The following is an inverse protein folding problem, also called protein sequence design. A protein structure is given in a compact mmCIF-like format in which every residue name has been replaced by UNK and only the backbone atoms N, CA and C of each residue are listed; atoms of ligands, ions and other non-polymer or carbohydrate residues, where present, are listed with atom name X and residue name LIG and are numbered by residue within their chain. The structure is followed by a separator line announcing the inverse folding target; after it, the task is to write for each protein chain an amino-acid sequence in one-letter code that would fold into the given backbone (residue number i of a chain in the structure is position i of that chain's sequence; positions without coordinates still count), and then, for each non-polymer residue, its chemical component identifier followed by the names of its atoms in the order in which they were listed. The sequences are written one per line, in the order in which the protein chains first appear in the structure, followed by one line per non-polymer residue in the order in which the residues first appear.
data_IF_557994208401
#
_entry.id   IF_557994208401
#
_cell.length_a   1.000
_cell.length_b   1.000
_cell.length_c   1.000
_cell.angle_alpha   90.00
_cell.angle_beta   90.00
_cell.angle_gamma   90.00
#
_symmetry.space_group_name_H-M   'P 1'
#
loop_
_entity.id
_entity.type
_entity.pdbx_description
1 polymer ?
#
# COMPACT_ATOMS: atom_id res chain seq x y z
N UNK A 1 -73.86 -12.14 -62.65
CA UNK A 1 -73.31 -13.24 -61.49
C UNK A 1 -71.93 -13.69 -61.28
N UNK A 2 -71.30 -13.04 -62.87
CA UNK A 2 -69.53 -13.59 -62.51
C UNK A 2 -68.87 -12.42 -62.09
N UNK A 3 -69.17 -10.96 -61.73
CA UNK A 3 -68.06 -10.37 -61.23
C UNK A 3 -68.26 -10.08 -59.62
N UNK A 4 -69.21 -10.71 -59.30
CA UNK A 4 -69.44 -10.80 -58.09
C UNK A 4 -68.04 -11.84 -56.87
N UNK A 5 -68.15 -13.30 -57.44
CA UNK A 5 -67.49 -14.21 -57.51
C UNK A 5 -66.02 -13.61 -57.27
N UNK A 6 -65.84 -13.01 -58.09
CA UNK A 6 -64.13 -12.45 -58.94
C UNK A 6 -63.97 -11.50 -57.38
N UNK A 7 -64.92 -10.50 -57.05
CA UNK A 7 -64.67 -9.27 -55.89
C UNK A 7 -64.48 -10.35 -54.61
N UNK A 8 -65.21 -11.49 -54.42
CA UNK A 8 -65.08 -12.22 -53.09
C UNK A 8 -63.85 -13.24 -52.68
N UNK A 9 -63.23 -13.38 -54.38
CA UNK A 9 -61.98 -14.20 -54.47
C UNK A 9 -60.80 -12.99 -54.65
N UNK A 10 -60.93 -11.84 -54.60
CA UNK A 10 -59.77 -11.39 -54.80
C UNK A 10 -59.81 -10.14 -53.06
N UNK A 11 -60.83 -10.41 -52.64
CA UNK A 11 -61.15 -10.11 -51.02
C UNK A 11 -60.55 -11.04 -49.93
N UNK A 12 -60.94 -12.48 -50.36
CA UNK A 12 -60.56 -13.53 -49.80
C UNK A 12 -58.65 -14.00 -49.96
N UNK A 13 -58.29 -13.35 -50.95
CA UNK A 13 -56.95 -13.57 -51.14
C UNK A 13 -56.09 -12.07 -50.61
N UNK A 14 -56.31 -10.80 -50.36
CA UNK A 14 -56.14 -10.31 -49.55
C UNK A 14 -56.20 -10.22 -48.42
N UNK A 15 -56.84 -10.80 -48.34
CA UNK A 15 -57.31 -11.03 -45.89
C UNK A 15 -56.31 -12.10 -46.06
N UNK A 16 -56.14 -13.24 -46.73
CA UNK A 16 -55.27 -14.54 -46.42
C UNK A 16 -53.87 -13.68 -46.62
N UNK A 17 -53.40 -12.85 -47.55
CA UNK A 17 -52.13 -12.35 -47.75
C UNK A 17 -52.17 -11.63 -46.48
N UNK A 18 -52.94 -11.18 -46.12
CA UNK A 18 -52.59 -9.75 -44.57
C UNK A 18 -52.24 -10.77 -43.33
N UNK A 19 -53.35 -11.93 -43.37
CA UNK A 19 -52.97 -13.17 -42.51
C UNK A 19 -51.39 -13.58 -42.68
N UNK A 20 -50.78 -14.25 -43.19
CA UNK A 20 -49.95 -14.31 -43.50
C UNK A 20 -48.69 -13.27 -43.17
N UNK A 21 -48.83 -12.38 -43.85
CA UNK A 21 -48.31 -11.00 -43.56
C UNK A 21 -47.76 -10.56 -41.98
N UNK A 22 -49.23 -10.71 -41.25
CA UNK A 22 -49.14 -10.88 -39.68
C UNK A 22 -48.12 -12.31 -39.50
N UNK A 23 -48.64 -12.85 -39.38
CA UNK A 23 -48.15 -14.49 -39.21
C UNK A 23 -46.02 -14.29 -39.12
N UNK A 24 -45.87 -14.00 -40.28
CA UNK A 24 -44.81 -13.91 -40.53
C UNK A 24 -43.79 -12.19 -39.73
N UNK A 25 -44.35 -11.46 -39.75
CA UNK A 25 -43.79 -10.54 -38.47
C UNK A 25 -44.06 -11.11 -37.54
N UNK A 26 -44.70 -11.72 -37.05
CA UNK A 26 -44.62 -12.05 -35.56
C UNK A 26 -43.84 -13.76 -34.96
N UNK A 27 -43.82 -14.37 -36.42
CA UNK A 27 -42.61 -15.28 -36.10
C UNK A 27 -41.15 -14.49 -36.10
N UNK A 28 -41.27 -13.66 -36.79
CA UNK A 28 -39.44 -12.84 -37.25
C UNK A 28 -39.83 -12.38 -35.75
N UNK A 29 -40.37 -11.53 -35.66
CA UNK A 29 -40.58 -11.47 -33.53
C UNK A 29 -40.06 -12.07 -32.61
N UNK A 30 -40.81 -12.63 -33.09
CA UNK A 30 -40.64 -14.03 -31.95
C UNK A 30 -39.05 -14.93 -32.53
N UNK A 31 -38.59 -14.73 -33.71
CA UNK A 31 -37.52 -15.62 -33.64
C UNK A 31 -36.15 -14.72 -33.32
N UNK A 32 -36.44 -12.91 -33.26
CA UNK A 32 -35.47 -11.84 -32.83
C UNK A 32 -35.34 -11.91 -31.52
N UNK A 33 -36.45 -12.37 -30.60
CA UNK A 33 -36.59 -12.28 -29.18
C UNK A 33 -36.07 -13.29 -28.63
N UNK A 34 -35.96 -14.44 -29.54
CA UNK A 34 -35.40 -15.91 -29.31
C UNK A 34 -33.80 -15.91 -29.14
N UNK A 35 -33.17 -14.90 -30.11
CA UNK A 35 -31.74 -14.81 -30.58
C UNK A 35 -31.29 -13.56 -30.20
N UNK A 36 -31.95 -12.53 -29.72
CA UNK A 36 -31.08 -11.74 -28.74
C UNK A 36 -32.16 -11.42 -27.41
N UNK A 37 -31.31 -11.81 -26.26
CA UNK A 37 -32.11 -11.44 -24.92
C UNK A 37 -32.06 -10.25 -24.30
N UNK A 38 -33.25 -9.71 -24.05
CA UNK A 38 -33.62 -8.70 -23.73
C UNK A 38 -33.89 -8.74 -22.30
N UNK A 39 -33.66 -7.10 -21.69
CA UNK A 39 -34.19 -7.35 -19.92
C UNK A 39 -34.71 -5.96 -19.89
N UNK A 40 -35.65 -5.49 -19.41
CA UNK A 40 -35.78 -3.92 -18.88
C UNK A 40 -35.39 -4.17 -17.44
N UNK A 41 -35.04 -5.01 -17.03
CA UNK A 41 -34.60 -5.27 -15.64
C UNK A 41 -33.21 -5.42 -15.04
N UNK A 42 -32.76 -3.86 -15.41
CA UNK A 42 -31.29 -3.46 -15.08
C UNK A 42 -31.06 -1.89 -13.85
N UNK A 43 -30.14 -2.24 -13.29
CA UNK A 43 -29.41 -1.14 -12.40
C UNK A 43 -28.18 -0.92 -13.26
N UNK A 44 -28.34 0.64 -12.57
CA UNK A 44 -26.35 0.83 -12.54
C UNK A 44 -26.38 0.76 -10.85
N UNK A 45 -25.04 0.25 -11.14
CA UNK A 45 -24.52 -0.62 -9.94
C UNK A 45 -23.26 0.63 -10.11
N UNK A 46 -22.96 1.71 -8.86
CA UNK A 46 -21.84 2.26 -8.47
C UNK A 46 -21.25 1.33 -7.54
N UNK A 47 -19.59 1.58 -7.56
CA UNK A 47 -18.77 1.31 -6.12
C UNK A 47 -18.98 2.40 -5.30
N UNK A 48 -19.60 1.97 -4.36
CA UNK A 48 -19.94 2.56 -3.16
C UNK A 48 -18.85 2.69 -1.96
N UNK A 49 -17.88 3.35 -1.73
CA UNK A 49 -17.17 3.12 -0.34
C UNK A 49 -17.78 3.75 0.64
N UNK A 50 -17.27 3.46 1.85
CA UNK A 50 -17.08 4.38 2.72
C UNK A 50 -15.75 4.91 3.37
N UNK A 51 -15.59 5.96 3.31
CA UNK A 51 -14.44 7.05 3.37
C UNK A 51 -14.26 6.95 4.90
N UNK A 52 -13.14 6.72 5.72
CA UNK A 52 -13.04 7.00 7.33
C UNK A 52 -11.95 7.46 7.64
N UNK A 53 -11.28 8.47 8.66
CA UNK A 53 -9.78 8.97 8.92
C UNK A 53 -9.29 7.85 8.71
N UNK A 54 -7.93 7.99 9.07
CA UNK A 54 -6.69 6.75 9.04
C UNK A 54 -6.29 7.51 9.97
N UNK A 55 -6.32 8.26 10.43
CA UNK A 55 -5.81 8.81 11.94
C UNK A 55 -6.66 9.45 13.34
N UNK A 56 -6.84 9.38 14.85
CA UNK A 56 -7.26 10.22 15.45
C UNK A 56 -7.70 11.68 15.37
N UNK A 57 -8.33 12.18 16.06
CA UNK A 57 -8.40 13.55 16.07
C UNK A 57 -9.80 14.58 16.21
N UNK A 58 -9.27 15.92 15.20
CA UNK A 58 -10.27 16.59 15.01
C UNK A 58 -10.50 17.12 13.82
N UNK A 59 -11.71 17.48 12.98
CA UNK A 59 -11.00 17.68 11.78
C UNK A 59 -10.80 19.35 12.11
N UNK A 60 -9.85 19.72 11.06
CA UNK A 60 -9.46 21.07 10.87
C UNK A 60 -10.28 21.88 10.08
N UNK A 61 -10.48 21.22 8.56
CA UNK A 61 -10.63 21.91 7.00
C UNK A 61 -11.68 21.14 6.78
N UNK A 62 -12.61 21.00 6.36
CA UNK A 62 -13.35 20.05 5.06
C UNK A 62 -13.67 21.24 3.83
N UNK A 63 -13.31 20.26 2.55
CA UNK A 63 -12.62 21.05 1.46
C UNK A 63 -13.14 20.72 0.07
N UNK A 64 -14.86 19.72 1.18
CA UNK A 64 -15.65 19.22 -0.12
C UNK A 64 -16.89 19.48 0.48
N UNK A 65 -18.39 19.34 -0.04
CA UNK A 65 -19.81 19.68 -0.03
C UNK A 65 -20.33 18.21 -0.33
N UNK A 66 -21.31 17.51 0.35
CA UNK A 66 -21.96 16.67 -0.15
C UNK A 66 -22.89 17.15 -1.58
N UNK A 67 -23.02 16.04 -2.43
CA UNK A 67 -22.83 16.03 -3.93
C UNK A 67 -21.92 16.44 -4.91
N UNK A 68 -20.56 16.81 -4.28
CA UNK A 68 -19.32 17.53 -4.88
C UNK A 68 -18.96 16.41 -5.78
N UNK A 69 -18.57 17.01 -6.97
CA UNK A 69 -17.53 15.65 -7.74
C UNK A 69 -16.19 16.27 -7.69
N UNK A 70 -15.52 15.01 -7.23
CA UNK A 70 -13.81 15.46 -6.99
C UNK A 70 -13.22 14.76 -7.98
N UNK A 71 -11.72 15.39 -7.75
CA UNK A 71 -10.98 14.36 -9.09
C UNK A 71 -9.94 13.49 -7.81
N UNK A 72 -9.15 12.10 -8.42
CA UNK A 72 -8.25 12.03 -7.88
C UNK A 72 -7.39 12.71 -7.54
N UNK A 73 -6.37 12.43 -6.46
CA UNK A 73 -5.27 13.44 -5.30
C UNK A 73 -6.13 14.83 -4.86
N UNK A 74 -7.44 14.79 -5.34
CA UNK A 74 -8.13 16.23 -4.62
C UNK A 74 -8.27 16.39 -2.78
N UNK A 75 -8.32 16.93 -1.77
CA UNK A 75 -8.12 16.78 -1.03
C UNK A 75 -9.64 16.85 -0.24
N UNK A 76 -10.12 15.62 0.42
CA UNK A 76 -11.21 16.05 1.02
C UNK A 76 -11.41 16.65 2.46
N UNK A 77 -10.66 16.55 3.80
CA UNK A 77 -10.85 17.11 4.57
C UNK A 77 -9.26 16.94 5.50
N UNK A 78 -8.80 17.58 6.05
CA UNK A 78 -7.50 17.58 7.07
C UNK A 78 -8.30 17.12 8.68
N UNK A 79 -7.40 16.35 9.63
CA UNK A 79 -7.57 15.88 10.78
C UNK A 79 -6.52 17.13 11.26
N UNK A 80 -6.37 17.25 12.57
CA UNK A 80 -5.59 18.24 13.03
C UNK A 80 -4.14 17.34 14.01
N UNK A 81 -3.27 18.23 12.47
CA UNK A 81 -1.95 17.89 12.39
C UNK A 81 -1.04 17.44 13.06
N UNK A 82 -1.18 18.86 14.52
CA UNK A 82 0.24 19.42 15.22
C UNK A 82 0.87 17.78 16.47
N UNK A 83 0.06 17.07 16.81
CA UNK A 83 0.63 16.28 17.67
C UNK A 83 1.31 15.16 16.57
N UNK A 84 1.02 14.68 15.35
CA UNK A 84 1.93 14.20 14.73
C UNK A 84 2.90 14.66 14.23
N UNK A 85 3.26 15.93 13.73
CA UNK A 85 4.69 16.88 13.58
C UNK A 85 5.51 16.76 14.61
N UNK A 86 4.21 16.97 16.07
CA UNK A 86 5.35 17.15 16.85
C UNK A 86 6.13 15.54 17.21
N UNK A 87 5.63 14.72 16.92
CA UNK A 87 6.24 13.24 16.78
C UNK A 87 7.16 13.35 15.96
N UNK A 88 6.78 13.27 14.80
CA UNK A 88 7.77 13.15 13.84
C UNK A 88 9.10 14.26 13.80
N UNK A 89 9.32 15.54 14.67
CA UNK A 89 10.01 16.37 15.13
C UNK A 89 11.02 15.21 16.63
N UNK A 90 9.89 15.10 17.56
CA UNK A 90 10.89 14.50 18.65
C UNK A 90 11.87 13.32 17.86
N UNK A 91 11.16 12.39 17.23
CA UNK A 91 11.96 10.89 16.25
C UNK A 91 13.40 11.80 15.24
N UNK A 92 13.22 12.88 14.62
CA UNK A 92 14.37 13.26 14.20
C UNK A 92 15.47 13.93 14.93
N UNK A 93 15.21 14.59 16.26
CA UNK A 93 15.84 14.65 17.32
C UNK A 93 16.79 13.39 17.88
N UNK A 94 15.83 12.69 18.55
CA UNK A 94 16.08 11.31 18.57
C UNK A 94 17.68 10.93 17.89
N UNK A 95 17.17 10.90 16.37
CA UNK A 95 17.76 10.24 15.89
C UNK A 95 19.08 10.78 15.33
N UNK A 96 19.07 12.30 15.62
CA UNK A 96 20.18 13.23 15.51
C UNK A 96 21.51 12.75 16.86
N UNK A 97 20.81 12.48 17.81
CA UNK A 97 21.28 12.24 19.14
C UNK A 97 22.02 10.83 18.70
N UNK A 98 21.03 9.80 18.58
CA UNK A 98 21.59 8.62 18.24
C UNK A 98 22.77 8.24 17.73
N UNK A 99 22.87 9.25 16.28
CA UNK A 99 23.86 9.11 15.14
C UNK A 99 25.15 10.32 15.87
N UNK A 100 24.87 11.06 16.69
CA UNK A 100 25.90 11.76 17.18
C UNK A 100 26.63 11.15 18.24
N UNK A 101 25.73 10.38 19.31
CA UNK A 101 26.41 9.15 19.94
C UNK A 101 27.17 7.97 19.34
N UNK A 102 26.98 7.41 18.18
CA UNK A 102 27.71 6.80 16.74
C UNK A 102 29.34 7.42 16.85
N UNK A 103 29.00 8.50 16.32
CA UNK A 103 30.18 9.14 16.05
C UNK A 103 31.14 9.02 17.15
N UNK A 104 30.86 9.69 18.04
CA UNK A 104 31.25 9.27 19.51
C UNK A 104 32.12 8.14 19.55
N UNK A 105 31.21 6.87 19.53
CA UNK A 105 31.79 5.92 19.94
C UNK A 105 32.69 5.23 18.54
N UNK A 106 32.84 5.69 17.87
CA UNK A 106 33.69 5.59 15.96
C UNK A 106 34.92 6.20 16.69
N UNK A 107 34.78 7.25 17.44
CA UNK A 107 36.29 8.03 18.05
C UNK A 107 37.15 7.22 19.17
N UNK A 108 36.02 6.93 20.00
CA UNK A 108 36.60 5.77 21.15
C UNK A 108 37.19 4.68 20.13
N UNK A 109 36.70 4.10 19.77
CA UNK A 109 37.08 2.72 19.00
C UNK A 109 38.54 3.27 18.42
N UNK A 110 38.57 4.41 17.68
CA UNK A 110 39.94 4.49 16.67
C UNK A 110 40.93 4.97 18.12
N UNK A 111 40.50 5.14 18.83
CA UNK A 111 41.36 5.70 20.04
C UNK A 111 42.53 4.50 20.70
N UNK A 112 41.37 3.30 20.93
CA UNK A 112 41.73 2.95 21.59
C UNK A 112 42.26 1.30 20.88
N UNK A 113 42.22 1.59 19.41
CA UNK A 113 42.81 0.88 18.39
C UNK A 113 44.22 1.45 18.43
N UNK A 114 44.51 2.75 18.44
CA UNK A 114 45.64 3.27 18.62
C UNK A 114 46.51 2.63 19.98
N UNK A 115 45.93 2.52 20.97
CA UNK A 115 46.72 2.32 22.23
C UNK A 115 46.63 0.67 22.09
N UNK A 116 45.55 0.01 21.31
CA UNK A 116 46.63 -1.61 21.15
C UNK A 116 47.32 -1.36 20.53
N UNK A 117 47.93 -1.08 19.30
CA UNK A 117 48.84 -0.97 18.35
C UNK A 117 50.04 -0.49 19.17
N UNK A 118 50.25 0.42 20.43
CA UNK A 118 51.42 0.74 21.29
C UNK A 118 51.52 -0.47 21.77
N UNK A 119 50.63 -1.01 22.78
CA UNK A 119 50.98 -2.36 23.82
C UNK A 119 51.52 -3.31 22.42
N UNK A 120 50.64 -3.55 21.35
CA UNK A 120 51.82 -4.34 20.55
C UNK A 120 53.04 -4.18 20.02
N UNK A 121 53.68 -3.06 19.84
CA UNK A 121 54.90 -2.42 19.44
C UNK A 121 55.50 -2.91 20.91
N UNK A 122 55.29 -2.09 22.13
CA UNK A 122 56.01 -2.62 23.41
C UNK A 122 55.90 -4.27 23.35
N UNK A 123 54.81 -5.25 23.42
CA UNK A 123 54.94 -6.49 23.85
C UNK A 123 56.02 -7.06 22.31
N UNK A 124 56.14 -6.52 21.34
CA UNK A 124 57.18 -7.46 20.06
C UNK A 124 58.44 -6.88 20.27
N UNK A 125 58.65 -5.66 21.06
CA UNK A 125 60.07 -5.03 21.41
C UNK A 125 60.35 -6.05 22.85
N UNK A 126 59.60 -6.06 23.97
CA UNK A 126 60.20 -6.78 25.06
C UNK A 126 59.83 -8.17 24.76
N UNK A 127 59.16 -8.60 23.63
CA UNK A 127 59.63 -10.64 23.35
C UNK A 127 60.76 -10.41 22.46
N UNK A 128 61.12 -9.86 22.01
CA UNK A 128 62.67 -10.25 21.20
C UNK A 128 63.26 -9.52 22.59
N UNK A 129 63.51 -8.66 23.33
CA UNK A 129 64.87 -8.66 23.69
C UNK A 129 64.52 -9.78 25.05
N UNK A 130 63.51 -10.90 25.62
CA UNK A 130 63.30 -12.00 25.64
C UNK A 130 64.06 -12.69 25.43
N UNK A 131 63.67 -12.98 24.07
CA UNK A 131 64.69 -14.48 22.93
C UNK A 131 65.85 -14.17 23.11
N UNK A 132 66.50 -12.85 23.32
CA UNK A 132 68.23 -12.76 23.37
C UNK A 132 68.59 -12.57 24.56
N UNK A 133 68.06 -12.29 25.90
CA UNK A 133 68.30 -13.10 27.10
C UNK A 133 68.27 -14.34 27.21
N UNK A 134 67.62 -15.24 26.48
CA UNK A 134 66.93 -16.53 26.72
C UNK A 134 68.41 -17.19 26.47
N UNK A 135 68.64 -16.89 24.95
CA UNK A 135 70.17 -17.18 24.49
C UNK A 135 71.02 -16.88 24.64
N UNK A 136 71.67 -15.47 25.72
CA UNK A 136 72.36 -15.06 26.47
C UNK A 136 72.32 -15.84 27.47
N UNK A 137 71.55 -16.21 28.55
CA UNK A 137 72.05 -17.24 29.99
C UNK A 137 72.11 -18.31 29.39
N UNK A 138 71.53 -19.41 27.99
CA UNK A 138 72.14 -20.51 27.79
C UNK A 138 73.67 -20.64 27.59
N UNK A 139 74.53 -19.34 27.48
CA UNK A 139 75.59 -19.36 27.09
C UNK A 139 76.92 -18.52 28.60
N UNK A 140 75.80 -18.52 29.69
CA UNK A 140 76.22 -18.29 31.06
C UNK A 140 76.02 -16.76 30.96
N UNK A 141 76.23 -16.11 29.83
CA UNK A 141 76.53 -14.10 29.63
C UNK A 141 75.36 -13.67 30.66
N UNK A 142 74.52 -13.66 31.21
CA UNK A 142 72.99 -13.30 32.16
C UNK A 142 73.10 -13.86 32.90
N UNK A 143 72.67 -13.14 34.48
CA UNK A 143 71.89 -13.85 35.19
C UNK A 143 70.63 -14.49 35.18
N UNK A 144 70.47 -15.78 35.91
CA UNK A 144 68.87 -16.06 35.71
C UNK A 144 67.63 -14.85 36.43
N UNK A 145 68.50 -13.93 37.24
CA UNK A 145 67.16 -12.98 37.67
C UNK A 145 67.01 -12.34 36.63
N UNK A 146 67.66 -11.66 36.18
CA UNK A 146 67.79 -10.97 34.27
C UNK A 146 66.60 -11.53 33.52
N UNK A 147 67.26 -12.87 33.56
CA UNK A 147 66.03 -13.36 32.53
C UNK A 147 64.41 -13.50 33.06
N UNK A 148 64.48 -14.49 34.62
CA UNK A 148 63.17 -14.20 35.15
C UNK A 148 62.16 -12.03 35.07
N UNK A 149 63.33 -11.76 35.46
CA UNK A 149 62.53 -10.48 35.05
C UNK A 149 62.30 -10.07 33.83
N UNK A 150 62.96 -10.16 32.49
CA UNK A 150 62.43 -10.05 31.24
C UNK A 150 60.94 -10.92 30.99
N UNK A 151 61.34 -12.42 31.53
CA UNK A 151 60.11 -12.99 31.37
C UNK A 151 59.02 -12.51 31.80
N UNK A 152 58.78 -11.89 33.12
CA UNK A 152 57.90 -11.43 33.47
C UNK A 152 57.58 -9.97 33.10
N UNK A 153 57.97 -9.26 32.14
CA UNK A 153 57.67 -8.33 31.75
C UNK A 153 57.23 -8.36 30.51
N UNK A 154 57.18 -9.26 30.01
CA UNK A 154 56.99 -9.95 28.67
C UNK A 154 55.45 -10.44 29.03
N UNK A 155 55.88 -11.39 29.67
CA UNK A 155 54.13 -11.77 30.22
C UNK A 155 53.17 -10.17 30.84
N UNK A 156 53.70 -9.31 31.28
CA UNK A 156 52.79 -8.39 31.46
C UNK A 156 52.22 -7.22 30.62
N UNK A 157 53.38 -7.20 29.22
CA UNK A 157 53.04 -6.53 28.02
C UNK A 157 51.87 -7.23 27.19
N UNK A 158 52.13 -8.61 27.37
CA UNK A 158 51.35 -9.74 26.78
C UNK A 158 49.58 -9.53 27.44
N UNK A 159 49.86 -9.31 28.59
CA UNK A 159 48.25 -8.77 29.24
C UNK A 159 48.04 -7.72 29.21
N UNK A 160 48.31 -6.81 28.78
CA UNK A 160 48.16 -5.25 28.31
C UNK A 160 47.55 -5.45 26.92
N UNK A 161 48.43 -5.96 26.21
CA UNK A 161 48.07 -6.37 24.39
C UNK A 161 46.71 -7.17 24.39
N UNK A 162 46.69 -8.04 25.22
CA UNK A 162 45.54 -9.01 25.37
C UNK A 162 43.81 -8.41 25.94
N UNK A 163 44.27 -7.37 27.20
CA UNK A 163 43.47 -6.73 27.23
C UNK A 163 42.84 -5.50 26.42
N UNK A 164 43.67 -4.34 25.81
CA UNK A 164 43.34 -3.63 24.74
C UNK A 164 42.74 -4.31 23.61
N UNK A 165 42.70 -5.27 23.08
CA UNK A 165 41.99 -6.03 22.24
C UNK A 165 40.55 -6.33 22.56
N UNK A 166 40.69 -6.92 23.69
CA UNK A 166 39.50 -6.89 24.34
C UNK A 166 38.21 -5.92 24.69
N UNK A 167 39.52 -4.59 25.04
CA UNK A 167 38.59 -3.18 24.42
C UNK A 167 38.02 -3.02 23.41
N UNK A 168 39.01 -3.00 22.25
CA UNK A 168 38.00 -2.94 21.12
C UNK A 168 37.02 -4.04 20.47
N UNK A 169 36.90 -4.88 20.60
CA UNK A 169 35.80 -5.85 20.70
C UNK A 169 34.74 -5.42 21.64
N UNK A 170 34.90 -5.01 22.92
CA UNK A 170 33.12 -4.02 23.08
C UNK A 170 33.22 -2.91 22.68
N UNK A 171 34.23 -2.45 22.16
CA UNK A 171 33.59 -0.95 21.44
C UNK A 171 32.82 -0.98 20.52
N UNK A 172 33.75 -2.33 19.30
CA UNK A 172 32.72 -2.57 18.44
C UNK A 172 31.33 -2.89 18.57
N UNK A 173 31.14 -4.17 19.64
CA UNK A 173 29.43 -4.55 19.82
C UNK A 173 28.65 -3.22 20.28
N UNK A 174 29.31 -2.48 20.92
CA UNK A 174 28.82 -0.75 21.91
C UNK A 174 28.41 -0.29 19.93
N UNK A 175 29.15 -0.28 19.17
CA UNK A 175 28.59 0.77 17.85
C UNK A 175 27.77 -0.86 17.10
N UNK A 176 27.78 -1.55 17.17
CA UNK A 176 26.89 -2.35 16.47
C UNK A 176 25.40 -2.31 17.03
N UNK A 177 25.38 -2.08 18.63
CA UNK A 177 24.13 -1.72 19.04
C UNK A 177 23.50 -0.61 18.76
N UNK A 178 24.25 0.20 18.64
CA UNK A 178 24.01 1.67 18.64
C UNK A 178 23.55 1.78 16.74
N UNK A 179 24.22 1.21 16.10
CA UNK A 179 23.55 0.58 14.74
C UNK A 179 22.08 0.60 15.02
N UNK A 180 22.12 -0.61 15.84
CA UNK A 180 20.31 -1.22 15.47
C UNK A 180 19.63 -0.15 16.05
N UNK A 181 20.15 0.47 17.22
CA UNK A 181 19.05 1.39 17.82
C UNK A 181 18.37 2.76 16.89
N UNK A 182 19.81 3.00 15.97
CA UNK A 182 19.57 4.09 15.00
C UNK A 182 18.56 3.57 13.66
N UNK A 183 18.81 2.47 13.42
CA UNK A 183 17.91 1.49 12.69
C UNK A 183 16.38 1.41 13.06
N UNK A 184 16.59 1.38 14.32
CA UNK A 184 15.00 1.43 15.01
C UNK A 184 14.06 2.19 15.01
N UNK A 185 15.21 3.87 15.33
CA UNK A 185 14.19 5.37 15.60
C UNK A 185 14.40 5.72 13.85
N UNK A 186 14.85 5.41 12.76
CA UNK A 186 14.49 5.29 11.55
C UNK A 186 12.98 4.75 11.31
N UNK A 187 13.11 3.31 11.38
CA UNK A 187 11.42 3.36 11.56
C UNK A 187 10.32 3.69 12.37
N UNK A 188 10.64 4.14 13.16
CA UNK A 188 9.80 4.96 14.06
C UNK A 188 9.48 6.31 13.27
N UNK A 189 10.47 6.64 12.69
CA UNK A 189 10.53 8.16 12.01
C UNK A 189 9.80 7.72 10.86
N UNK A 190 9.96 6.86 10.07
CA UNK A 190 9.35 6.71 9.15
C UNK A 190 7.61 6.87 9.36
N UNK A 191 7.38 5.91 9.95
CA UNK A 191 5.88 5.53 10.84
C UNK A 191 5.31 6.89 11.36
N UNK A 192 6.30 7.77 12.02
CA UNK A 192 5.38 8.56 12.54
C UNK A 192 4.87 9.90 11.15
N UNK A 193 5.49 9.73 9.96
CA UNK A 193 5.80 10.42 8.85
C UNK A 193 4.09 10.21 8.30
N UNK A 194 4.45 8.82 8.14
CA UNK A 194 3.16 8.16 8.08
C UNK A 194 1.57 8.68 8.18
N UNK A 195 1.95 8.60 9.22
CA UNK A 195 0.31 9.02 10.40
C UNK A 195 0.16 10.69 10.17
N UNK A 196 2.04 11.30 9.58
CA UNK A 196 1.57 12.97 9.54
C UNK A 196 0.63 12.78 7.78
N UNK A 197 1.32 12.15 7.44
CA UNK A 197 0.92 12.07 6.14
C UNK A 197 -1.01 11.86 5.77
N UNK A 198 -1.21 10.82 6.77
CA UNK A 198 -2.46 10.30 6.92
C UNK A 198 -3.51 11.06 7.38
N UNK A 199 -3.20 12.06 8.14
CA UNK A 199 -3.96 13.47 8.74
C UNK A 199 -4.37 13.93 7.81
N UNK A 200 -4.17 14.43 6.20
CA UNK A 200 -4.98 14.73 5.29
C UNK A 200 -5.25 13.40 4.53
N UNK A 201 -6.56 13.52 4.29
CA UNK A 201 -7.14 12.91 3.19
C UNK A 201 -7.53 13.16 1.93
N UNK A 202 -7.19 12.46 1.43
CA UNK A 202 -7.46 12.75 -0.48
C UNK A 202 -8.54 11.75 -1.21
N UNK A 203 -8.78 12.23 -2.11
CA UNK A 203 -9.68 11.37 -3.33
C UNK A 203 -8.79 10.02 -4.00
N UNK A 204 -8.44 9.05 -3.90
CA UNK A 204 -8.25 7.80 -4.42
C UNK A 204 -8.76 8.05 -5.95
N UNK A 205 -9.64 8.02 -6.43
CA UNK A 205 -9.96 8.03 -7.61
C UNK A 205 -11.05 9.38 -8.00
N UNK A 206 -11.56 9.57 -9.12
CA UNK A 206 -12.78 10.44 -9.76
C UNK A 206 -13.98 9.76 -9.20
N UNK A 207 -14.68 10.62 -8.46
CA UNK A 207 -15.50 10.28 -7.54
C UNK A 207 -17.08 11.63 -7.45
N UNK A 208 -17.80 11.16 -6.25
CA UNK A 208 -18.84 11.96 -5.82
C UNK A 208 -19.12 11.83 -4.40
N UNK A 209 -19.52 12.59 -4.02
CA UNK A 209 -19.37 12.37 -2.26
C UNK A 209 -20.72 12.33 -2.03
N UNK A 210 -21.34 11.38 -1.09
CA UNK A 210 -22.57 11.68 -0.40
C UNK A 210 -22.49 11.24 0.99
N UNK A 211 -23.56 11.48 1.38
CA UNK A 211 -23.76 11.31 2.74
C UNK A 211 -22.78 12.29 4.18
N UNK A 212 -22.25 13.10 3.37
CA UNK A 212 -21.02 14.26 4.18
C UNK A 212 -21.89 14.79 5.24
N UNK A 213 -21.75 14.35 6.85
CA UNK A 213 -22.12 14.92 7.86
C UNK A 213 -20.89 15.03 8.88
N UNK A 214 -19.86 15.69 8.04
CA UNK A 214 -18.51 15.99 7.96
C UNK A 214 -18.42 17.74 8.30
N UNK A 215 -18.51 18.68 10.00
CA UNK A 215 -18.27 19.65 10.04
C UNK A 215 -16.56 19.64 10.64
N UNK A 216 -16.13 21.19 10.56
CA UNK A 216 -14.71 21.78 11.33
C UNK A 216 -15.20 21.71 12.97
N UNK A 217 -14.25 20.42 13.35
CA UNK A 217 -14.53 20.35 14.79
C UNK A 217 -14.74 18.81 15.71
N UNK A 218 -15.18 18.34 14.18
CA UNK A 218 -16.12 17.19 15.10
C UNK A 218 -15.01 16.23 15.45
N UNK A 219 -15.30 14.89 16.33
CA UNK A 219 -13.95 14.30 16.93
C UNK A 219 -13.87 12.82 15.62
N UNK A 220 -13.17 12.62 15.15
CA UNK A 220 -12.82 11.39 14.58
C UNK A 220 -11.99 10.38 14.93
N UNK A 221 -12.46 8.92 14.57
CA UNK A 221 -11.82 8.01 15.27
C UNK A 221 -11.03 6.91 13.99
N UNK A 222 -10.11 6.34 14.12
CA UNK A 222 -9.63 5.32 12.93
C UNK A 222 -10.79 4.55 12.85
N UNK A 223 -10.99 4.36 11.34
CA UNK A 223 -12.05 2.96 10.59
C UNK A 223 -13.13 3.82 11.06
N UNK A 224 -13.75 4.86 11.18
CA UNK A 224 -14.99 5.31 11.58
C UNK A 224 -15.93 5.74 10.63
N UNK A 225 -16.90 5.25 9.74
CA UNK A 225 -16.92 5.95 8.45
C UNK A 225 -17.68 7.74 8.61
N UNK A 226 -17.25 8.28 7.78
CA UNK A 226 -17.62 10.04 7.84
C UNK A 226 -17.98 10.00 6.79
N UNK A 227 -18.33 9.69 5.51
CA UNK A 227 -18.82 9.60 4.20
C UNK A 227 -18.86 9.09 3.61
N UNK A 228 -19.85 8.61 2.15
CA UNK A 228 -20.09 7.90 1.19
C UNK A 228 -19.00 8.21 0.09
N UNK A 229 -18.41 7.87 -0.24
CA UNK A 229 -17.25 8.19 -1.58
C UNK A 229 -18.32 7.09 -3.10
N UNK A 230 -18.31 7.66 -3.61
CA UNK A 230 -19.05 6.62 -5.08
C UNK A 230 -18.07 7.02 -6.91
N UNK A 231 -17.16 5.75 -6.61
CA UNK A 231 -16.10 6.16 -7.83
C UNK A 231 -16.93 6.13 -9.10
N UNK A 232 -17.01 6.84 -10.18
CA UNK A 232 -16.90 7.15 -10.87
C UNK A 232 -16.30 6.85 -12.28
N UNK A 233 -15.59 6.74 -11.89
CA UNK A 233 -13.89 6.11 -12.74
C UNK A 233 -14.59 4.52 -13.80
N UNK A 234 -15.63 3.83 -13.07
CA UNK A 234 -16.33 2.83 -13.75
C UNK A 234 -17.58 2.58 -13.56
N UNK A 235 -18.33 2.53 -14.36
CA UNK A 235 -20.34 2.29 -14.54
C UNK A 235 -20.46 1.37 -14.39
N UNK A 236 -20.97 0.33 -13.47
CA UNK A 236 -21.54 -1.09 -14.00
C UNK A 236 -22.82 -1.33 -14.08
N UNK A 237 -23.69 -1.66 -15.15
CA UNK A 237 -24.37 -2.19 -14.95
C UNK A 237 -24.92 -3.74 -14.75
N UNK A 238 -26.09 -3.87 -13.59
CA UNK A 238 -26.45 -5.04 -13.53
C UNK A 238 -27.59 -5.49 -13.79
N UNK A 239 -27.74 -6.24 -14.94
CA UNK A 239 -29.13 -6.93 -15.94
C UNK A 239 -29.74 -8.40 -15.40
N UNK A 240 -30.53 -8.50 -14.68
CA UNK A 240 -31.45 -9.54 -14.20
C UNK A 240 -32.09 -10.21 -15.46
N UNK A 241 -31.34 -11.09 -16.03
CA UNK A 241 -31.96 -12.19 -16.96
C UNK A 241 -32.87 -13.34 -16.62
N UNK A 242 -33.88 -13.72 -17.18
CA UNK A 242 -34.56 -15.31 -17.12
C UNK A 242 -33.57 -16.24 -17.72
N UNK A 243 -33.96 -17.18 -16.69
CA UNK A 243 -32.63 -18.59 -16.87
C UNK A 243 -32.62 -19.05 -18.31
N UNK A 244 -33.63 -19.06 -18.97
CA UNK A 244 -33.68 -19.12 -20.67
C UNK A 244 -32.69 -18.55 -21.22
N UNK A 245 -32.42 -17.04 -21.05
CA UNK A 245 -31.80 -16.39 -21.60
C UNK A 245 -30.88 -16.11 -21.46
N UNK A 246 -30.58 -16.36 -20.40
CA UNK A 246 -28.83 -16.50 -19.46
C UNK A 246 -27.90 -17.30 -20.43
N UNK A 247 -28.15 -18.93 -20.66
CA UNK A 247 -27.47 -19.65 -21.75
C UNK A 247 -26.77 -18.75 -23.32
N UNK A 248 -27.20 -17.36 -23.14
CA UNK A 248 -26.89 -16.88 -24.57
C UNK A 248 -26.09 -15.59 -23.85
N UNK A 249 -26.03 -15.58 -22.83
CA UNK A 249 -24.93 -14.00 -22.69
C UNK A 249 -23.70 -14.98 -21.47
N UNK A 250 -22.37 -14.38 -22.35
CA UNK A 250 -21.17 -14.98 -21.64
C UNK A 250 -20.47 -13.70 -21.44
N UNK A 251 -19.16 -13.67 -21.12
CA UNK A 251 -18.42 -12.87 -20.24
C UNK A 251 -17.66 -12.71 -21.76
N UNK A 252 -17.60 -11.18 -21.98
CA UNK A 252 -17.09 -10.55 -23.51
C UNK A 252 -18.25 -10.51 -24.05
N UNK A 253 -19.48 -10.91 -24.09
CA UNK A 253 -20.83 -10.19 -25.22
C UNK A 253 -20.61 -9.04 -25.04
N UNK A 254 -21.02 -8.53 -26.07
CA UNK A 254 -21.17 -6.83 -26.42
C UNK A 254 -22.51 -6.89 -25.92
N UNK A 255 -23.42 -5.80 -25.21
CA UNK A 255 -24.60 -5.40 -25.01
C UNK A 255 -24.62 -4.07 -25.30
N UNK A 256 -26.01 -3.83 -25.59
CA UNK A 256 -26.89 -2.25 -25.53
C UNK A 256 -27.64 -1.83 -24.64
N UNK A 257 -27.05 -0.71 -24.10
CA UNK A 257 -27.78 -0.58 -22.98
C UNK A 257 -28.64 1.07 -23.07
N UNK A 258 -30.00 1.04 -23.14
CA UNK A 258 -30.81 1.98 -23.46
C UNK A 258 -31.58 2.40 -21.81
N UNK A 259 -31.29 3.83 -21.67
CA UNK A 259 -31.57 3.95 -20.34
C UNK A 259 -32.84 4.47 -20.10
N UNK A 260 -33.49 4.30 -19.64
CA UNK A 260 -35.63 4.85 -19.97
C UNK A 260 -35.36 6.22 -19.41
N UNK A 261 -34.22 6.86 -18.74
CA UNK A 261 -34.29 8.26 -18.65
C UNK A 261 -34.06 9.06 -19.51
N UNK A 262 -33.08 8.25 -20.98
CA UNK A 262 -33.38 9.01 -21.54
C UNK A 262 -33.98 8.66 -23.35
N UNK A 263 -35.08 8.28 -22.90
CA UNK A 263 -36.33 7.67 -23.98
C UNK A 263 -35.44 7.26 -25.41
N UNK A 264 -34.58 6.27 -25.12
CA UNK A 264 -33.72 6.04 -26.00
C UNK A 264 -32.96 6.90 -27.57
N UNK A 265 -32.47 8.05 -26.91
CA UNK A 265 -32.20 9.53 -27.64
C UNK A 265 -30.36 9.03 -26.57
N UNK A 266 -30.05 8.36 -26.09
CA UNK A 266 -28.61 7.99 -25.61
C UNK A 266 -28.63 6.04 -25.86
N UNK A 267 -27.75 5.74 -26.47
CA UNK A 267 -27.60 3.93 -26.24
C UNK A 267 -26.22 3.90 -26.03
N UNK A 268 -25.79 3.32 -24.68
CA UNK A 268 -25.08 2.79 -24.53
C UNK A 268 -23.80 1.37 -24.96
N UNK A 269 -22.69 1.46 -25.22
CA UNK A 269 -22.01 -0.04 -25.55
C UNK A 269 -21.16 -0.05 -24.13
N UNK A 270 -21.68 -1.79 -23.92
CA UNK A 270 -21.27 -2.30 -22.75
C UNK A 270 -20.78 -3.61 -23.04
N UNK A 271 -19.64 -4.42 -22.38
CA UNK A 271 -19.56 -5.91 -22.43
C UNK A 271 -19.09 -6.75 -21.26
N UNK A 272 -19.86 -7.94 -21.29
CA UNK A 272 -20.53 -8.42 -19.77
C UNK A 272 -18.85 -8.69 -19.28
N UNK A 273 -18.75 -8.30 -18.07
CA UNK A 273 -17.88 -8.54 -17.31
C UNK A 273 -17.85 -10.25 -16.84
N UNK A 274 -19.16 -10.35 -16.10
CA UNK A 274 -18.87 -11.20 -15.30
C UNK A 274 -20.29 -12.29 -15.60
N UNK A 275 -20.33 -13.33 -16.03
CA UNK A 275 -21.70 -14.05 -15.75
C UNK A 275 -21.95 -15.19 -14.76
N UNK A 276 -21.96 -14.52 -13.64
CA UNK A 276 -21.99 -14.88 -12.36
C UNK A 276 -23.12 -15.12 -11.71
N UNK A 277 -23.83 -15.88 -11.90
CA UNK A 277 -25.20 -16.76 -11.21
C UNK A 277 -25.24 -16.52 -9.90
N UNK A 278 -25.81 -15.14 -9.59
CA UNK A 278 -26.28 -14.39 -8.01
C UNK A 278 -27.64 -14.77 -8.05
N UNK A 279 -28.35 -16.02 -7.51
CA UNK A 279 -29.68 -15.82 -7.10
C UNK A 279 -29.77 -15.24 -5.81
N UNK A 280 -30.15 -14.21 -5.70
CA UNK A 280 -30.72 -13.49 -4.50
C UNK A 280 -32.20 -14.07 -4.17
N UNK A 281 -32.12 -15.25 -3.86
CA UNK A 281 -33.41 -15.61 -2.84
C UNK A 281 -33.82 -14.34 -1.56
#
# INVERSE_FOLDING_TARGET
MRLSLLRRLKRNVTFANSVIFIGAITALLYIFSYLFPVTDNAFVVNNVRPVAALVKGYVTNVYIKNGDNVKKGQKLFTVFDKPYLYTVEQYEADLAAAKSKLNTLQKTLERDEQVSQNQRETYTRLAQDDDKYQKAYKINAVSLMTLQNSEQETKGAKASLAASQKQIEIDQSSIQTQKKEIASLEAKLKNARVDLDLTTVYAENDGIIQNLFLSIGTPVNVNQPLFSFIDTSEVYFQANFNETDLRKVHKGSKVLIMPRTYFAQKIFHGVVVSDYWSANR
#
